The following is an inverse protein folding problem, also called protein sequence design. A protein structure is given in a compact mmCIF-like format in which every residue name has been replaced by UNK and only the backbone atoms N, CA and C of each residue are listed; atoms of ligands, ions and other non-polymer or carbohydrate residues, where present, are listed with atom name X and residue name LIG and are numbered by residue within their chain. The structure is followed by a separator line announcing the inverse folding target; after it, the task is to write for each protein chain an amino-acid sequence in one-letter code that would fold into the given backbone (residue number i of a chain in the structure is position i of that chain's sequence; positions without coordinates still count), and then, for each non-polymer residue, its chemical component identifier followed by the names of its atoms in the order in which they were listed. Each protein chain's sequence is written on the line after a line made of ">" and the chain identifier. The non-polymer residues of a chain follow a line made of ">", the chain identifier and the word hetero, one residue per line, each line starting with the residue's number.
data_IF_858949921703
#
_entry.id   IF_858949921703
#
_cell.length_a   1.000
_cell.length_b   1.000
_cell.length_c   1.000
_cell.angle_alpha   90.00
_cell.angle_beta   90.00
_cell.angle_gamma   90.00
#
_symmetry.space_group_name_H-M   'P 1'
#
loop_
_entity.id
_entity.type
_entity.pdbx_description
1 polymer ?
#
# COMPACT_ATOMS: atom_id res chain seq x y z
N UNK A 1 -10.26 1.70 13.89
CA UNK A 1 -11.10 0.67 13.16
C UNK A 1 -11.35 1.54 11.85
N UNK A 2 -10.36 1.97 11.37
CA UNK A 2 -11.06 2.74 9.98
C UNK A 2 -9.58 2.14 9.39
N UNK A 3 -8.52 1.57 9.58
CA UNK A 3 -7.34 1.06 8.79
C UNK A 3 -6.93 -0.48 9.04
N UNK A 4 -8.22 -0.92 9.77
CA UNK A 4 -7.86 -2.75 10.00
C UNK A 4 -6.98 -3.13 8.56
N UNK A 5 -7.58 -3.10 7.72
CA UNK A 5 -7.72 -3.52 6.34
C UNK A 5 -6.70 -2.92 5.12
N UNK A 6 -6.36 -1.59 5.89
CA UNK A 6 -5.22 -0.72 4.54
C UNK A 6 -3.57 -1.36 4.76
N UNK A 7 -2.99 -0.98 3.77
CA UNK A 7 -2.11 -1.19 3.68
C UNK A 7 -1.22 -0.31 3.95
N UNK A 8 -0.43 -0.59 5.13
CA UNK A 8 0.36 0.30 5.55
C UNK A 8 1.81 0.49 4.39
N UNK A 9 2.40 1.28 4.57
CA UNK A 9 3.23 2.11 3.01
C UNK A 9 4.46 3.21 4.26
N UNK A 10 5.37 2.06 4.56
CA UNK A 10 6.76 3.17 5.54
C UNK A 10 7.84 3.73 4.39
N UNK A 11 8.11 4.95 4.45
CA UNK A 11 9.27 5.51 3.71
C UNK A 11 10.23 5.84 4.50
N UNK A 12 11.13 5.54 4.14
CA UNK A 12 12.84 6.68 4.72
C UNK A 12 12.62 8.05 4.62
N UNK A 13 11.87 8.53 3.42
CA UNK A 13 11.84 10.02 3.27
C UNK A 13 11.08 10.54 4.27
N UNK A 14 12.22 11.24 4.90
CA UNK A 14 11.66 12.66 5.99
C UNK A 14 10.28 13.74 5.20
N UNK A 15 8.81 13.74 5.61
CA UNK A 15 8.20 14.43 5.44
C UNK A 15 7.95 15.82 4.79
N UNK A 16 9.04 16.66 5.03
CA UNK A 16 9.38 17.76 4.07
C UNK A 16 10.25 17.91 2.26
N UNK A 17 11.10 16.40 2.65
CA UNK A 17 11.25 16.25 1.31
C UNK A 17 10.20 14.90 0.39
N UNK A 18 9.74 14.69 0.94
CA UNK A 18 8.51 13.54 0.35
C UNK A 18 7.90 14.94 -0.73
N UNK A 19 8.04 14.24 -2.17
CA UNK A 19 7.48 14.49 -3.18
C UNK A 19 6.59 13.87 -4.48
N UNK A 20 5.67 14.57 -4.98
CA UNK A 20 5.12 13.22 -6.04
C UNK A 20 5.44 11.99 -6.19
N UNK A 21 6.67 12.00 -6.59
CA UNK A 21 7.36 10.54 -7.25
C UNK A 21 7.43 9.81 -6.21
N UNK A 22 7.56 10.15 -4.78
CA UNK A 22 7.38 9.51 -3.55
C UNK A 22 5.74 8.78 -3.85
N UNK A 23 5.23 9.85 -4.11
CA UNK A 23 3.84 9.42 -3.85
C UNK A 23 3.10 8.15 -5.11
N UNK A 24 3.54 8.62 -6.08
CA UNK A 24 4.08 7.38 -7.35
C UNK A 24 4.14 6.15 -7.12
N UNK A 25 5.41 6.69 -6.40
CA UNK A 25 6.04 4.52 -5.84
C UNK A 25 5.03 4.00 -4.83
N UNK A 26 4.62 5.14 -4.03
CA UNK A 26 3.80 4.14 -3.14
C UNK A 26 2.75 3.66 -3.90
N UNK A 27 2.38 4.32 -4.44
CA UNK A 27 0.89 3.89 -5.05
C UNK A 27 1.00 2.58 -6.27
N UNK A 28 2.25 2.74 -6.90
CA UNK A 28 2.87 1.51 -7.55
C UNK A 28 3.13 0.65 -6.73
N UNK A 29 4.16 0.44 -5.80
CA UNK A 29 4.15 -0.70 -4.53
C UNK A 29 2.89 -0.99 -4.22
N UNK A 30 1.64 -0.13 -3.75
CA UNK A 30 0.77 -0.81 -3.38
C UNK A 30 0.01 -1.60 -4.30
N UNK A 31 0.02 -1.10 -5.35
CA UNK A 31 -0.46 -1.77 -6.89
C UNK A 31 -0.17 -3.43 -7.28
N UNK A 32 1.68 -3.23 -6.84
CA UNK A 32 2.48 -4.90 -7.07
C UNK A 32 2.42 -5.66 -6.22
N UNK A 33 1.87 -4.96 -4.68
CA UNK A 33 1.53 -6.24 -3.46
C UNK A 33 0.11 -7.11 -3.88
N UNK A 34 0.25 -7.89 -5.05
CA UNK A 34 -0.98 -8.43 -5.60
C UNK A 34 -1.48 -9.03 -4.69
N UNK A 35 -3.14 -8.98 -4.43
CA UNK A 35 -4.18 -9.80 -4.22
C UNK A 35 -4.28 -10.94 -5.54
N UNK A 36 -2.92 -12.15 -5.43
CA UNK A 36 -3.30 -12.81 -6.40
C UNK A 36 -4.48 -13.00 -6.23
N UNK A 37 -5.07 -13.30 -7.82
CA UNK A 37 -6.48 -13.81 -7.80
C UNK A 37 -7.84 -13.35 -7.34
N UNK A 38 -7.77 -11.96 -6.99
CA UNK A 38 -9.08 -10.66 -6.52
C UNK A 38 -10.18 -11.74 -5.75
N UNK A 39 -9.19 -12.63 -4.64
CA UNK A 39 -9.94 -13.44 -3.84
C UNK A 39 -8.65 -12.38 -2.37
N UNK A 40 -8.85 -12.05 -1.14
CA UNK A 40 -8.55 -11.62 -0.09
C UNK A 40 -8.64 -13.32 0.68
N UNK A 41 -7.06 -13.83 0.85
CA UNK A 41 -7.40 -14.97 1.45
C UNK A 41 -8.25 -15.87 2.63
N UNK A 42 -8.84 -14.68 2.76
CA UNK A 42 -9.99 -14.32 4.11
C UNK A 42 -11.42 -14.24 3.96
N UNK A 43 -11.13 -14.88 2.60
CA UNK A 43 -13.14 -15.28 1.92
C UNK A 43 -13.28 -16.42 1.67
N UNK A 44 -11.81 -17.35 1.60
CA UNK A 44 -11.95 -18.93 1.35
C UNK A 44 -12.34 -19.59 2.70
N UNK A 45 -13.09 -19.21 3.85
CA UNK A 45 -13.95 -20.11 4.62
C UNK A 45 -15.52 -19.89 5.05
#
# INVERSE_FOLDING_TARGET
>A
WQIAYAELYFTDVLWPDFTKEHLYEAIIEFQKRERRFGKTSEQLN
#
